data_IF_121445786128
#
_entry.id   IF_121445786128
#
_cell.length_a   1.000
_cell.length_b   1.000
_cell.length_c   1.000
_cell.angle_alpha   90.00
_cell.angle_beta   90.00
_cell.angle_gamma   90.00
#
_symmetry.space_group_name_H-M   'P 1'
#
loop_
_entity.id
_entity.type
_entity.pdbx_description
1 polymer ?
#
# COMPACT_ATOMS: atom_id res chain seq x y z
N UNK A 1 40.33 49.11 26.52
CA UNK A 1 39.74 50.20 25.83
C UNK A 1 39.34 49.73 24.51
N UNK A 2 38.21 49.97 24.17
CA UNK A 2 36.09 50.08 24.09
C UNK A 2 35.76 49.01 24.54
N UNK A 3 34.73 48.88 25.30
CA UNK A 3 33.55 48.11 25.41
C UNK A 3 32.74 48.96 24.36
N UNK A 4 31.76 47.81 23.52
CA UNK A 4 30.79 48.46 22.76
C UNK A 4 29.75 47.64 23.18
N UNK A 5 28.53 47.88 23.70
CA UNK A 5 27.16 47.25 24.56
C UNK A 5 26.41 47.02 23.38
N UNK A 6 25.33 45.83 23.65
CA UNK A 6 23.56 45.42 23.17
C UNK A 6 22.84 46.39 22.60
N UNK A 7 21.86 45.68 21.76
CA UNK A 7 20.73 45.29 22.13
C UNK A 7 20.45 44.36 20.96
N UNK A 8 20.12 43.18 21.47
CA UNK A 8 18.49 43.08 22.22
C UNK A 8 17.31 43.19 21.14
N UNK A 9 16.84 41.86 20.02
CA UNK A 9 15.62 41.26 20.01
C UNK A 9 15.89 40.56 18.79
N UNK A 10 15.12 39.29 18.55
CA UNK A 10 14.13 38.40 19.38
C UNK A 10 13.68 37.26 18.22
N UNK A 11 12.89 36.68 18.42
CA UNK A 11 12.58 34.97 17.57
C UNK A 11 13.39 33.77 17.82
N UNK A 12 13.47 33.10 18.57
CA UNK A 12 13.31 31.54 18.28
C UNK A 12 12.77 30.97 17.46
N UNK A 13 12.30 30.89 16.60
CA UNK A 13 11.15 30.06 15.68
C UNK A 13 12.01 28.64 15.84
N UNK A 14 11.24 27.65 16.72
CA UNK A 14 11.25 26.47 16.33
C UNK A 14 10.17 25.94 15.43
N UNK A 15 10.96 25.49 14.23
CA UNK A 15 9.96 24.83 13.41
C UNK A 15 9.76 23.76 13.72
N UNK A 16 8.82 23.45 14.32
CA UNK A 16 8.39 21.70 14.72
C UNK A 16 6.88 21.73 13.27
N UNK A 17 8.12 21.11 12.34
CA UNK A 17 7.01 20.34 11.17
C UNK A 17 6.62 19.38 11.59
N UNK A 18 5.47 19.14 11.92
CA UNK A 18 4.42 18.37 12.34
C UNK A 18 3.77 17.82 11.13
N UNK A 19 3.70 17.20 10.25
CA UNK A 19 3.03 16.33 9.35
C UNK A 19 1.67 16.37 9.54
N UNK A 20 0.76 16.85 9.32
CA UNK A 20 -0.91 16.73 9.40
C UNK A 20 -1.47 16.41 7.82
N UNK A 21 -1.48 15.37 7.33
CA UNK A 21 -2.38 15.07 6.41
C UNK A 21 -3.73 14.22 6.98
N UNK A 22 -4.55 15.46 7.17
CA UNK A 22 -6.37 14.71 7.48
C UNK A 22 -7.23 15.90 7.65
N UNK A 23 -7.71 16.15 6.94
CA UNK A 23 -9.19 16.66 7.23
C UNK A 23 -9.83 17.82 6.05
N UNK A 24 -10.24 17.40 4.72
CA UNK A 24 -11.55 18.18 3.92
C UNK A 24 -11.48 17.32 2.52
N UNK A 25 -11.63 16.24 2.50
CA UNK A 25 -12.44 15.14 1.89
C UNK A 25 -13.28 15.11 1.92
N UNK A 26 -14.64 15.48 1.81
CA UNK A 26 -16.08 15.28 2.05
C UNK A 26 -16.59 15.69 1.26
N UNK A 27 -17.87 15.10 0.56
CA UNK A 27 -19.18 15.49 -0.12
C UNK A 27 -19.11 15.60 -2.04
N UNK A 28 -17.65 15.39 -2.45
CA UNK A 28 -17.78 15.12 -4.38
C UNK A 28 -17.43 14.10 -4.49
N UNK A 29 -16.67 12.94 -3.61
CA UNK A 29 -16.46 11.80 -4.41
C UNK A 29 -17.98 10.18 -4.35
N UNK A 30 -18.69 10.73 -2.99
CA UNK A 30 -19.79 9.97 -3.09
C UNK A 30 -20.64 10.00 -4.40
N UNK A 31 -21.61 11.15 -4.82
CA UNK A 31 -22.02 11.57 -6.07
C UNK A 31 -21.17 10.88 -7.42
N UNK A 32 -19.57 11.13 -7.61
CA UNK A 32 -19.41 10.57 -8.54
C UNK A 32 -19.18 9.16 -8.87
N UNK A 33 -18.58 8.01 -8.01
CA UNK A 33 -18.59 7.00 -7.91
C UNK A 33 -20.10 6.32 -7.92
N UNK A 34 -21.33 6.87 -7.94
CA UNK A 34 -23.05 6.36 -8.16
C UNK A 34 -23.25 6.88 -9.27
N UNK A 35 -22.54 7.38 -10.18
CA UNK A 35 -22.99 7.65 -11.75
C UNK A 35 -22.31 6.77 -12.41
N UNK A 36 -20.67 6.75 -12.29
CA UNK A 36 -19.76 5.47 -13.34
C UNK A 36 -20.61 3.89 -13.12
N UNK A 37 -21.48 3.64 -11.58
CA UNK A 37 -22.19 2.58 -11.51
C UNK A 37 -23.02 2.51 -12.33
N UNK A 38 -24.42 3.47 -12.38
CA UNK A 38 -25.28 3.51 -13.16
C UNK A 38 -25.14 3.49 -14.80
N UNK A 39 -23.83 3.79 -15.40
CA UNK A 39 -23.50 3.67 -16.81
C UNK A 39 -22.85 2.33 -16.82
N UNK A 40 -22.45 1.49 -15.99
CA UNK A 40 -21.41 0.49 -17.03
C UNK A 40 -21.80 -0.81 -15.96
N UNK A 41 -22.51 -0.66 -14.69
CA UNK A 41 -22.95 -2.12 -14.14
C UNK A 41 -21.59 -2.75 -13.17
N UNK A 42 -21.65 -3.64 -12.90
CA UNK A 42 -20.93 -4.39 -12.43
C UNK A 42 -20.24 -5.15 -13.37
N UNK A 43 -19.22 -5.01 -14.24
CA UNK A 43 -18.88 -5.78 -15.05
C UNK A 43 -18.01 -6.37 -14.49
N UNK A 44 -18.07 -7.88 -14.65
CA UNK A 44 -16.74 -8.69 -13.88
C UNK A 44 -15.03 -7.80 -14.57
N UNK A 45 -14.85 -7.06 -13.60
CA UNK A 45 -13.29 -6.92 -13.67
C UNK A 45 -13.02 -8.26 -13.74
N UNK A 46 -11.98 -8.76 -15.28
CA UNK A 46 -11.28 -10.14 -14.66
C UNK A 46 -10.49 -9.84 -13.48
N UNK A 47 -10.44 -11.05 -12.61
CA UNK A 47 -9.41 -11.06 -11.76
C UNK A 47 -8.30 -10.51 -12.44
N UNK A 48 -7.31 -9.25 -11.43
CA UNK A 48 -6.12 -9.43 -12.68
C UNK A 48 -5.31 -10.11 -12.41
N UNK A 49 -5.27 -10.51 -10.78
CA UNK A 49 -3.83 -10.86 -10.40
C UNK A 49 -4.39 -12.63 -10.22
N UNK A 50 -3.26 -13.38 -10.03
CA UNK A 50 -3.19 -14.83 -9.61
C UNK A 50 -3.95 -14.82 -8.29
N UNK A 51 -4.74 -15.76 -7.84
CA UNK A 51 -5.02 -16.02 -6.59
C UNK A 51 -3.60 -16.88 -5.84
N UNK A 52 -3.11 -16.52 -4.69
CA UNK A 52 -2.40 -16.75 -3.61
C UNK A 52 -2.51 -18.04 -3.68
N UNK A 53 -1.43 -19.39 -3.34
CA UNK A 53 -1.39 -20.09 -3.00
C UNK A 53 -1.35 -20.23 -1.55
N UNK A 54 -2.33 -21.39 -1.12
CA UNK A 54 -2.07 -21.38 0.95
C UNK A 54 -0.98 -21.85 1.28
N UNK A 55 -0.97 -20.93 2.49
CA UNK A 55 0.19 -21.29 3.52
C UNK A 55 1.09 -20.82 3.72
N UNK A 56 1.56 -20.27 2.14
CA UNK A 56 2.58 -19.46 2.12
C UNK A 56 3.23 -18.63 3.09
N UNK A 57 2.15 -17.36 3.05
CA UNK A 57 2.43 -15.99 3.98
C UNK A 57 2.50 -16.50 5.93
N UNK A 58 1.72 -17.69 6.00
CA UNK A 58 1.68 -18.15 7.27
C UNK A 58 3.48 -19.06 7.55
N UNK A 59 3.96 -19.81 6.58
CA UNK A 59 4.85 -20.30 6.20
C UNK A 59 6.52 -19.62 6.56
N UNK A 60 6.61 -18.17 6.13
CA UNK A 60 7.33 -16.87 5.58
C UNK A 60 7.13 -16.87 7.07
N UNK A 61 6.08 -16.40 7.96
CA UNK A 61 6.11 -16.01 9.32
C UNK A 61 6.74 -16.86 10.34
N UNK A 62 6.31 -18.01 10.00
CA UNK A 62 6.87 -19.37 11.10
C UNK A 62 8.51 -18.87 11.29
N UNK A 63 8.83 -18.46 10.47
CA UNK A 63 10.52 -18.00 10.47
C UNK A 63 10.76 -17.02 11.52
N UNK A 64 9.97 -16.24 11.90
CA UNK A 64 10.57 -15.45 13.11
C UNK A 64 9.07 -15.26 13.82
N UNK A 65 8.32 -15.97 13.65
CA UNK A 65 7.12 -15.71 14.88
C UNK A 65 7.30 -16.39 16.30
N UNK A 66 6.78 -15.71 17.06
CA UNK A 66 7.01 -16.24 18.55
C UNK A 66 5.65 -16.17 19.13
N UNK A 67 4.79 -15.76 18.62
CA UNK A 67 3.12 -16.42 18.62
C UNK A 67 2.30 -16.97 17.60
N UNK A 68 1.33 -17.01 18.38
CA UNK A 68 0.39 -18.27 17.61
C UNK A 68 0.65 -17.00 15.76
N UNK A 69 0.22 -17.58 14.65
CA UNK A 69 0.00 -17.17 13.57
C UNK A 69 -1.29 -17.05 12.85
N UNK A 70 -1.94 -15.98 12.87
CA UNK A 70 -3.67 -15.77 12.25
C UNK A 70 -3.20 -15.69 10.69
N UNK A 71 -4.23 -16.14 10.10
CA UNK A 71 -4.42 -16.31 8.31
C UNK A 71 -5.61 -16.06 7.90
N UNK A 72 -5.78 -15.15 7.20
CA UNK A 72 -6.97 -14.64 6.61
C UNK A 72 -6.89 -14.25 4.58
N UNK A 73 -7.71 -14.82 3.99
CA UNK A 73 -8.19 -14.82 2.37
C UNK A 73 -8.84 -14.06 2.62
N UNK A 74 -8.66 -12.87 1.68
CA UNK A 74 -9.77 -12.00 0.95
C UNK A 74 -9.43 -11.81 -0.07
N UNK A 75 -10.44 -11.68 -1.10
CA UNK A 75 -10.18 -11.16 -2.83
C UNK A 75 -8.38 -12.10 -3.39
N UNK A 76 -8.49 -13.22 -2.94
CA UNK A 76 -7.60 -13.90 -3.62
C UNK A 76 -6.07 -14.17 -3.24
N UNK A 77 -5.97 -13.05 -2.64
CA UNK A 77 -4.60 -12.90 -1.51
C UNK A 77 -5.20 -13.59 0.34
N UNK A 78 -4.28 -14.38 0.28
CA UNK A 78 -3.61 -14.98 2.01
C UNK A 78 -2.90 -13.73 2.34
N UNK A 79 -3.19 -13.38 3.84
CA UNK A 79 -2.30 -12.69 4.73
C UNK A 79 -2.23 -13.44 5.82
N UNK A 80 -1.34 -13.17 6.56
CA UNK A 80 -0.80 -14.01 8.17
C UNK A 80 -0.33 -12.57 8.79
N UNK A 81 -0.83 -12.72 10.23
CA UNK A 81 -0.07 -11.52 11.31
C UNK A 81 0.67 -12.45 12.29
N UNK A 82 1.18 -12.07 12.64
CA UNK A 82 2.01 -12.45 14.06
C UNK A 82 2.76 -11.35 14.88
N UNK A 83 3.22 -12.07 16.06
CA UNK A 83 3.84 -11.16 17.06
C UNK A 83 3.58 -9.56 16.91
N UNK A 84 2.33 -9.88 17.43
CA UNK A 84 1.57 -8.56 18.05
C UNK A 84 2.50 -8.10 19.64
N UNK A 85 2.71 -6.82 19.80
CA UNK A 85 3.68 -6.32 20.95
C UNK A 85 3.78 -4.93 20.76
N UNK A 86 3.53 -4.37 22.18
CA UNK A 86 3.97 -3.22 22.65
C UNK A 86 5.18 -3.07 22.66
N UNK A 87 5.67 -1.84 21.88
CA UNK A 87 7.77 -1.63 22.01
C UNK A 87 7.04 0.18 22.15
N UNK A 88 7.82 0.89 22.93
CA UNK A 88 7.92 2.19 23.18
C UNK A 88 6.91 3.16 22.42
N UNK A 89 5.56 2.67 23.14
CA UNK A 89 4.26 3.11 22.99
C UNK A 89 3.97 2.89 21.86
N UNK A 90 4.14 2.17 21.02
CA UNK A 90 3.82 2.29 19.48
C UNK A 90 3.37 0.28 19.88
N UNK A 91 2.03 -0.56 19.12
CA UNK A 91 2.07 -1.57 18.85
C UNK A 91 2.61 -2.07 17.41
N UNK A 92 3.69 -2.83 17.52
CA UNK A 92 3.97 -3.44 16.13
C UNK A 92 3.20 -4.72 15.81
N UNK A 93 2.98 -5.07 14.72
CA UNK A 93 2.36 -6.33 14.06
C UNK A 93 3.55 -7.03 12.98
N UNK A 94 3.81 -7.98 12.74
CA UNK A 94 4.35 -8.82 11.62
C UNK A 94 3.86 -9.46 10.68
N UNK A 95 3.63 -8.74 9.47
CA UNK A 95 2.52 -9.00 8.41
C UNK A 95 3.07 -9.89 7.06
N UNK A 96 2.34 -10.68 6.26
CA UNK A 96 3.27 -11.24 5.24
C UNK A 96 1.90 -11.63 4.45
N UNK A 97 2.10 -11.85 3.11
CA UNK A 97 1.57 -11.80 1.75
C UNK A 97 1.97 -11.87 0.64
N UNK A 98 1.26 -12.47 0.05
CA UNK A 98 1.46 -12.81 -1.59
C UNK A 98 1.52 -11.37 -2.58
N UNK A 99 2.78 -10.83 -2.93
CA UNK A 99 2.62 -10.09 -4.11
C UNK A 99 2.16 -10.76 -5.52
N UNK A 100 1.39 -9.84 -6.11
CA UNK A 100 0.49 -10.59 -7.44
C UNK A 100 1.63 -10.10 -8.32
N UNK A 101 2.92 -9.38 -8.26
CA UNK A 101 4.14 -9.13 -9.17
C UNK A 101 5.24 -8.08 -8.68
N UNK A 102 5.70 -8.07 -9.68
CA UNK A 102 7.39 -7.83 -8.77
C UNK A 102 7.03 -5.80 -8.33
N UNK A 103 5.71 -5.23 -9.29
CA UNK A 103 5.47 -4.48 -7.87
C UNK A 103 6.18 -4.42 -6.67
N UNK A 104 6.13 -2.75 -6.36
CA UNK A 104 6.06 -2.32 -4.80
C UNK A 104 4.75 -2.46 -4.23
N UNK A 105 4.47 -3.49 -3.57
CA UNK A 105 3.08 -3.34 -2.76
C UNK A 105 3.24 -3.40 -1.22
N UNK A 106 2.41 -2.28 -0.99
CA UNK A 106 2.09 -1.90 0.85
C UNK A 106 0.50 -1.81 0.86
N UNK A 107 0.34 -2.36 1.90
CA UNK A 107 -0.27 -2.36 2.76
C UNK A 107 -1.71 -1.22 3.74
N UNK A 108 -2.77 -0.82 3.58
CA UNK A 108 -3.14 0.14 4.18
C UNK A 108 -3.91 -0.38 5.59
N UNK A 109 -3.09 -0.33 6.48
CA UNK A 109 -3.11 -0.90 7.74
C UNK A 109 -3.54 0.43 9.01
N UNK A 110 -4.98 -0.62 9.70
CA UNK A 110 -5.04 0.10 10.74
C UNK A 110 -5.44 -0.31 12.12
N UNK A 111 -5.27 0.03 13.08
CA UNK A 111 -5.54 -0.80 14.06
C UNK A 111 -6.63 -0.19 15.32
N UNK A 112 -7.95 -1.07 15.61
CA UNK A 112 -9.17 -1.01 16.01
C UNK A 112 -8.75 -0.89 17.63
N UNK A 113 -8.42 -0.07 18.60
CA UNK A 113 -8.26 -0.19 19.84
C UNK A 113 -9.55 0.98 20.82
N UNK A 114 -10.41 -0.15 21.32
CA UNK A 114 -11.93 -0.12 21.83
C UNK A 114 -12.70 1.05 21.22
N UNK A 115 -13.03 1.79 20.88
CA UNK A 115 -13.55 2.70 19.60
C UNK A 115 -12.90 3.50 18.75
N UNK A 116 -11.46 3.75 19.12
CA UNK A 116 -10.36 4.40 18.18
C UNK A 116 -9.90 3.76 17.14
N UNK A 117 -9.90 4.52 15.95
CA UNK A 117 -9.04 3.50 14.97
C UNK A 117 -7.72 4.79 14.72
N UNK A 118 -6.58 3.98 14.83
CA UNK A 118 -5.30 4.32 14.97
C UNK A 118 -4.49 3.83 13.26
N UNK A 119 -4.73 4.67 12.40
CA UNK A 119 -3.67 4.07 11.37
C UNK A 119 -2.49 3.55 11.48
N UNK A 120 -1.44 3.18 10.53
CA UNK A 120 -0.25 3.00 10.62
C UNK A 120 0.41 4.35 10.05
N UNK A 121 1.10 4.71 11.44
CA UNK A 121 2.25 5.52 10.94
C UNK A 121 3.48 5.10 9.65
N UNK A 122 3.75 4.23 9.87
CA UNK A 122 5.36 3.07 8.92
C UNK A 122 4.68 1.51 8.93
N UNK A 123 5.63 1.22 8.13
CA UNK A 123 6.39 -0.29 8.10
C UNK A 123 7.68 0.18 7.80
N UNK A 124 7.91 -1.45 7.96
CA UNK A 124 9.51 -1.52 7.60
C UNK A 124 9.53 -3.37 7.27
N UNK A 125 9.81 -3.61 5.67
CA UNK A 125 9.97 -4.52 5.37
C UNK A 125 11.26 -5.42 6.07
N UNK A 126 11.09 -6.49 6.31
CA UNK A 126 12.29 -6.98 6.88
C UNK A 126 12.21 -8.22 5.69
N UNK A 127 11.72 -9.24 4.83
CA UNK A 127 11.71 -9.88 3.92
C UNK A 127 10.51 -9.46 2.72
N UNK A 128 11.52 -9.83 1.72
CA UNK A 128 10.97 -9.90 0.35
C UNK A 128 11.17 -11.12 -0.62
N UNK A 129 10.73 -11.82 -1.66
CA UNK A 129 10.90 -12.29 -2.54
C UNK A 129 9.95 -11.75 -3.73
N UNK A 130 11.05 -11.58 -4.48
CA UNK A 130 10.76 -11.37 -6.28
C UNK A 130 11.36 -12.05 -7.07
N UNK A 131 10.40 -12.49 -8.44
CA UNK A 131 11.25 -13.22 -9.61
C UNK A 131 11.37 -11.72 -10.55
N UNK A 132 12.59 -12.21 -10.85
CA UNK A 132 13.37 -11.87 -11.78
C UNK A 132 12.88 -11.59 -13.29
N UNK A 133 13.28 -10.86 -14.42
CA UNK A 133 12.48 -11.13 -15.36
C UNK A 133 13.65 -12.17 -16.27
N UNK A 134 15.27 -12.67 -15.79
CA UNK A 134 16.01 -13.94 -15.99
C UNK A 134 15.38 -15.18 -15.22
N UNK A 135 14.06 -15.13 -14.98
CA UNK A 135 13.69 -16.09 -14.24
C UNK A 135 14.48 -16.65 -12.87
N UNK A 136 15.08 -15.89 -12.38
CA UNK A 136 15.75 -16.09 -11.20
C UNK A 136 14.70 -15.40 -10.02
N UNK A 137 14.58 -16.41 -8.39
CA UNK A 137 14.09 -15.75 -7.29
C UNK A 137 15.09 -14.96 -6.83
N UNK A 138 14.87 -13.77 -6.39
CA UNK A 138 16.27 -12.92 -4.94
C UNK A 138 14.68 -12.97 -3.98
N UNK A 139 15.79 -13.64 -2.66
CA UNK A 139 14.93 -13.51 -1.39
C UNK A 139 16.00 -11.74 -0.60
N UNK A 140 14.84 -11.11 -0.53
CA UNK A 140 16.01 -9.81 0.58
C UNK A 140 15.75 -10.13 1.99
N UNK A 141 16.09 -9.72 2.75
CA UNK A 141 15.69 -9.81 4.36
C UNK A 141 16.93 -8.45 4.71
N UNK A 142 16.02 -7.82 5.75
CA UNK A 142 16.35 -6.60 6.34
C UNK A 142 16.59 -7.13 8.48
N UNK A 143 17.19 -7.68 8.47
CA UNK A 143 16.95 -8.27 9.73
C UNK A 143 18.05 -7.43 10.54
N UNK A 144 17.86 -6.97 11.85
CA UNK A 144 18.50 -6.81 13.01
C UNK A 144 18.26 -5.40 13.30
N UNK A 145 19.16 -4.91 14.17
CA UNK A 145 19.24 -3.62 14.58
C UNK A 145 20.58 -3.31 15.34
N UNK A 146 21.12 -2.30 14.36
CA UNK A 146 20.68 -1.96 12.96
C UNK A 146 20.11 -2.86 11.55
N UNK A 147 19.30 -2.81 10.83
CA UNK A 147 19.35 -3.68 9.82
C UNK A 147 20.41 -4.32 8.97
N UNK A 148 20.40 -5.10 9.18
CA UNK A 148 21.45 -5.56 7.89
C UNK A 148 20.80 -6.20 6.54
N UNK A 149 21.21 -5.65 5.78
CA UNK A 149 20.64 -6.20 4.07
C UNK A 149 21.79 -7.49 3.66
N UNK A 150 20.56 -8.46 3.99
CA UNK A 150 21.11 -9.54 3.10
C UNK A 150 20.32 -10.41 2.11
N UNK A 151 21.14 -10.62 0.89
CA UNK A 151 20.05 -11.24 0.04
C UNK A 151 20.62 -12.77 -0.58
N UNK A 152 19.54 -13.28 -1.14
CA UNK A 152 19.97 -14.50 -2.35
C UNK A 152 19.47 -14.80 -2.99
N UNK A 153 20.18 -15.87 -4.64
CA UNK A 153 19.57 -15.62 -5.43
C UNK A 153 19.64 -17.42 -5.56
N UNK A 154 18.27 -17.56 -6.60
CA UNK A 154 18.16 -19.04 -6.52
C UNK A 154 17.49 -18.79 -8.19
N UNK A 155 16.93 -20.14 -8.96
CA UNK A 155 16.55 -20.36 -9.87
C UNK A 155 14.51 -20.33 -9.12
N UNK A 156 13.91 -19.64 -10.07
CA UNK A 156 12.74 -19.87 -9.90
C UNK A 156 11.77 -21.14 -9.73
N UNK A 157 11.47 -21.48 -8.83
CA UNK A 157 10.57 -23.05 -8.21
C UNK A 157 9.60 -22.60 -8.33
N UNK A 158 8.50 -21.73 -9.07
CA UNK A 158 7.66 -21.06 -9.41
C UNK A 158 6.39 -21.17 -7.90
N UNK A 159 7.42 -20.61 -7.29
CA UNK A 159 6.86 -20.14 -5.63
C UNK A 159 6.62 -18.53 -6.09
N UNK A 160 5.49 -18.06 -5.83
CA UNK A 160 4.40 -16.75 -5.97
C UNK A 160 5.86 -15.68 -4.64
N UNK A 161 5.75 -14.98 -5.22
CA UNK A 161 6.56 -13.85 -4.78
C UNK A 161 5.66 -13.31 -3.81
N UNK A 162 6.37 -12.77 -2.56
CA UNK A 162 5.83 -12.31 -1.11
C UNK A 162 6.44 -11.33 -1.01
N UNK A 163 5.92 -10.26 0.23
CA UNK A 163 6.40 -9.00 0.81
C UNK A 163 5.96 -9.23 2.58
N UNK A 164 7.12 -9.20 3.51
CA UNK A 164 6.47 -9.20 4.94
C UNK A 164 7.49 -8.09 5.91
N UNK A 165 6.35 -7.19 6.35
CA UNK A 165 6.63 -6.08 7.03
C UNK A 165 6.11 -6.03 8.30
N UNK A 166 7.04 -5.24 8.87
CA UNK A 166 6.42 -4.65 10.84
C UNK A 166 5.78 -3.66 10.58
N UNK A 167 4.55 -3.73 10.79
CA UNK A 167 4.05 -2.29 10.72
C UNK A 167 3.60 -1.84 11.89
N UNK A 168 3.82 -0.65 12.59
CA UNK A 168 4.11 0.35 13.21
C UNK A 168 2.93 0.85 13.67
N UNK A 169 2.23 1.73 14.65
CA UNK A 169 0.75 2.14 15.15
C UNK A 169 0.92 2.81 16.61
N UNK A 170 0.97 4.01 16.64
CA UNK A 170 1.72 5.55 17.67
C UNK A 170 0.13 5.01 18.46
N UNK A 171 0.20 4.87 19.86
CA UNK A 171 -0.59 4.92 20.46
C UNK A 171 -1.37 6.43 21.11
N UNK A 172 -0.39 6.82 21.02
CA UNK A 172 -0.62 8.37 21.17
C UNK A 172 -1.07 8.44 23.02
N UNK A 173 -1.94 9.09 23.66
CA UNK A 173 -2.26 8.87 24.92
C UNK A 173 -3.34 7.83 25.54
N UNK A 174 -3.32 6.95 24.48
CA UNK A 174 -4.39 5.77 24.51
C UNK A 174 -4.16 4.74 25.47
N UNK A 175 -4.94 4.53 26.36
CA UNK A 175 -4.45 3.30 27.56
C UNK A 175 -4.19 2.38 26.80
N UNK A 176 -3.18 1.38 27.53
CA UNK A 176 -2.97 -0.07 26.88
C UNK A 176 -4.19 -0.60 26.76
N UNK A 177 -4.04 -1.27 25.32
CA UNK A 177 -5.41 -2.45 24.80
C UNK A 177 -5.18 -3.54 25.40
N UNK A 178 -6.28 -3.74 25.96
CA UNK A 178 -6.27 -5.31 26.72
C UNK A 178 -6.58 -6.19 25.04
N UNK A 179 -7.19 -5.41 24.20
CA UNK A 179 -7.44 -6.21 22.76
C UNK A 179 -7.37 -5.21 21.28
N UNK A 180 -7.04 -5.44 20.96
CA UNK A 180 -6.44 -4.89 19.15
C UNK A 180 -7.36 -5.89 18.04
N UNK A 181 -7.51 -5.13 17.30
CA UNK A 181 -8.40 -5.41 15.55
C UNK A 181 -7.24 -4.76 14.88
N UNK A 182 -6.02 -5.32 14.16
CA UNK A 182 -5.64 -4.86 12.76
C UNK A 182 -6.59 -5.18 11.88
N UNK A 183 -6.67 -3.82 10.64
CA UNK A 183 -7.79 -4.34 9.56
C UNK A 183 -6.71 -3.78 8.88
N UNK A 184 -6.16 -4.75 7.97
CA UNK A 184 -5.32 -4.42 6.69
C UNK A 184 -6.85 -4.28 5.44
N UNK A 185 -7.28 -3.10 4.81
CA UNK A 185 -8.35 -2.46 4.12
C UNK A 185 -8.40 -2.76 2.33
N UNK A 186 -6.82 -2.64 1.97
CA UNK A 186 -6.44 -3.00 0.54
C UNK A 186 -4.67 -3.36 0.82
N UNK A 187 -4.31 -3.61 -0.11
CA UNK A 187 -2.46 -3.50 -0.64
C UNK A 187 -2.57 -3.08 -2.02
N UNK A 188 -1.65 -1.84 -2.12
CA UNK A 188 -1.59 -1.20 -3.31
C UNK A 188 -0.42 -0.86 -3.55
N UNK A 189 -0.33 -0.99 -4.63
CA UNK A 189 0.98 -1.73 -6.07
C UNK A 189 1.36 -0.02 -6.18
N UNK A 190 2.90 -0.04 -6.27
CA UNK A 190 3.55 1.34 -6.99
C UNK A 190 4.64 0.53 -7.99
N UNK A 191 4.73 1.53 -9.29
CA UNK A 191 5.78 0.62 -10.08
C UNK A 191 6.67 0.65 -9.40
N UNK A 192 8.01 0.38 -9.63
CA UNK A 192 9.34 0.04 -9.51
C UNK A 192 9.80 1.98 -9.96
N UNK A 193 10.95 2.22 -9.07
CA UNK A 193 11.51 3.86 -9.36
C UNK A 193 12.48 3.57 -11.08
N UNK A 194 11.88 4.67 -11.91
CA UNK A 194 11.90 5.34 -13.07
C UNK A 194 10.72 4.33 -14.29
N UNK A 195 9.44 3.17 -13.73
CA UNK A 195 9.06 2.38 -14.49
C UNK A 195 7.23 3.28 -14.64
N UNK A 196 7.64 4.29 -14.03
CA UNK A 196 5.84 5.06 -13.04
C UNK A 196 4.77 4.95 -14.38
N UNK A 197 5.28 6.23 -15.42
CA UNK A 197 4.13 6.46 -16.50
C UNK A 197 3.99 5.36 -17.50
N UNK A 198 5.05 4.75 -17.68
CA UNK A 198 5.05 3.80 -18.99
C UNK A 198 3.98 2.58 -18.72
N UNK A 199 4.57 2.07 -17.27
CA UNK A 199 3.79 1.02 -16.75
C UNK A 199 2.35 0.79 -16.52
N UNK A 200 1.83 1.96 -15.96
CA UNK A 200 0.78 2.38 -15.47
C UNK A 200 -0.07 2.42 -17.08
N UNK A 201 0.40 3.53 -17.79
CA UNK A 201 -0.22 3.32 -18.79
C UNK A 201 -0.27 2.21 -19.59
N UNK A 202 0.26 1.27 -19.52
CA UNK A 202 0.48 -0.15 -20.75
C UNK A 202 -0.41 -0.82 -19.95
N UNK A 203 -0.63 -0.58 -18.81
CA UNK A 203 -1.67 -1.58 -17.91
C UNK A 203 -3.57 -1.13 -18.12
N UNK A 204 -3.24 0.23 -18.18
CA UNK A 204 -4.62 0.61 -18.30
C UNK A 204 -4.99 0.64 -20.06
N UNK A 205 -3.99 0.88 -20.39
CA UNK A 205 -4.35 0.59 -21.96
C UNK A 205 -4.88 -0.59 -22.55
N UNK A 206 -4.02 -1.79 -21.84
CA UNK A 206 -4.07 -3.20 -21.97
C UNK A 206 -5.79 -3.41 -21.72
N UNK A 207 -6.27 -3.10 -20.48
CA UNK A 207 -7.47 -3.07 -20.01
C UNK A 207 -8.73 -2.69 -21.09
N UNK A 208 -8.42 -1.42 -21.50
CA UNK A 208 -9.10 -0.55 -22.18
C UNK A 208 -9.42 -1.26 -23.80
N UNK A 209 -8.36 -2.27 -23.88
CA UNK A 209 -8.02 -2.86 -25.26
C UNK A 209 -8.71 -4.05 -25.00
N UNK A 210 -8.79 -4.79 -24.16
CA UNK A 210 -9.68 -6.40 -24.08
C UNK A 210 -11.38 -5.74 -23.83
N UNK A 211 -11.37 -4.94 -23.31
CA UNK A 211 -12.77 -4.54 -23.06
C UNK A 211 -13.45 -3.85 -24.29
N UNK A 212 -12.66 -3.60 -25.59
CA UNK A 212 -13.43 -3.10 -26.54
C UNK A 212 -13.61 -1.63 -26.27
N UNK A 213 -13.17 -0.69 -25.09
CA UNK A 213 -13.79 0.28 -24.82
C UNK A 213 -13.23 1.60 -25.69
N UNK A 214 -12.57 0.78 -26.58
CA UNK A 214 -12.44 2.32 -27.75
C UNK A 214 -11.26 3.49 -26.86
N UNK A 215 -10.87 3.54 -26.02
CA UNK A 215 -10.01 4.37 -25.59
C UNK A 215 -8.95 4.12 -25.37
N UNK A 216 -7.87 5.44 -25.98
CA UNK A 216 -6.77 5.41 -25.94
C UNK A 216 -5.72 6.19 -24.88
N UNK A 217 -5.18 6.25 -24.17
CA UNK A 217 -4.71 6.79 -22.96
C UNK A 217 -3.08 7.33 -23.21
N UNK A 218 -2.59 8.55 -22.98
CA UNK A 218 -1.52 8.80 -22.69
C UNK A 218 -1.22 9.44 -20.95
N UNK A 219 -0.17 9.28 -20.84
CA UNK A 219 0.27 8.89 -19.88
C UNK A 219 2.15 10.01 -19.70
N UNK A 220 1.76 11.26 -18.72
CA UNK A 220 2.70 12.32 -18.44
C UNK A 220 3.06 12.33 -17.06
N UNK A 221 4.53 12.06 -16.84
CA UNK A 221 4.81 12.45 -15.56
C UNK A 221 5.54 13.77 -15.52
N UNK A 222 4.70 14.79 -14.60
CA UNK A 222 5.50 16.33 -14.47
C UNK A 222 5.98 15.83 -13.02
N UNK A 223 7.46 16.36 -13.53
CA UNK A 223 8.44 16.67 -12.15
C UNK A 223 8.19 17.92 -11.30
N UNK A 224 6.92 17.65 -10.42
CA UNK A 224 6.73 18.56 -9.58
C UNK A 224 7.75 17.98 -8.03
N UNK A 225 8.63 19.32 -7.45
CA UNK A 225 9.19 19.34 -6.63
C UNK A 225 8.91 18.16 -5.22
N UNK A 226 7.84 17.78 -5.27
CA UNK A 226 7.08 17.00 -4.34
C UNK A 226 6.19 15.27 -4.70
N UNK A 227 7.39 15.02 -5.67
CA UNK A 227 6.47 13.68 -5.83
C UNK A 227 5.73 13.40 -7.53
N UNK A 228 6.65 12.71 -7.97
CA UNK A 228 5.82 12.84 -9.28
C UNK A 228 4.42 11.82 -9.59
N UNK A 229 3.36 13.09 -10.10
CA UNK A 229 2.22 12.49 -10.09
C UNK A 229 2.23 12.19 -11.60
N UNK A 230 1.79 10.96 -11.60
CA UNK A 230 1.18 9.83 -12.98
C UNK A 230 -0.21 10.85 -12.88
N UNK A 231 -0.47 11.36 -14.82
CA UNK A 231 -1.43 11.99 -14.86
C UNK A 231 -1.90 11.46 -16.47
N UNK A 232 -3.10 10.68 -16.45
CA UNK A 232 -3.48 10.11 -17.71
C UNK A 232 -3.94 11.27 -18.35
N UNK A 233 -4.06 11.03 -19.73
CA UNK A 233 -4.99 12.32 -20.86
C UNK A 233 -5.45 11.17 -21.51
N UNK A 234 -6.45 11.27 -22.16
CA UNK A 234 -7.53 10.98 -22.78
C UNK A 234 -6.88 11.19 -24.70
N UNK A 235 -6.35 10.06 -24.83
CA UNK A 235 -5.80 10.87 -26.40
C UNK A 235 -6.76 10.51 -27.68
N UNK A 236 -7.49 9.27 -27.42
CA UNK A 236 -8.77 9.03 -28.15
C UNK A 236 -9.95 8.53 -27.61
N UNK A 237 -10.90 8.39 -27.82
CA UNK A 237 -12.36 7.83 -26.91
C UNK A 237 -13.31 8.09 -28.37
N UNK A 238 -15.21 7.23 -28.05
CA UNK A 238 -15.68 6.69 -28.62
C UNK A 238 -16.49 7.52 -29.24
N UNK A 239 -17.17 8.75 -30.07
CA UNK A 239 -17.99 9.72 -30.18
C UNK A 239 -19.32 9.60 -29.55
N UNK A 240 -19.55 8.52 -28.69
CA UNK A 240 -20.70 8.46 -27.61
C UNK A 240 -20.61 8.42 -26.91
N UNK A 241 -19.11 9.04 -26.16
CA UNK A 241 -18.44 8.58 -24.87
C UNK A 241 -18.43 10.33 -24.37
N UNK A 242 -18.88 10.62 -23.40
CA UNK A 242 -17.91 12.13 -22.84
C UNK A 242 -16.92 12.10 -22.12
N UNK A 243 -15.93 12.83 -22.73
CA UNK A 243 -14.99 13.77 -21.72
C UNK A 243 -14.91 12.61 -20.07
N UNK A 244 -15.51 13.19 -19.71
CA UNK A 244 -15.68 13.18 -17.84
C UNK A 244 -16.12 11.46 -17.56
N UNK A 245 -16.64 11.28 -18.67
CA UNK A 245 -17.12 9.02 -18.91
C UNK A 245 -15.80 8.66 -18.96
N UNK A 246 -14.73 9.17 -20.30
CA UNK A 246 -13.70 8.28 -20.44
C UNK A 246 -12.85 8.90 -19.13
N UNK A 247 -12.62 9.45 -18.65
CA UNK A 247 -11.62 9.88 -17.55
C UNK A 247 -12.06 9.01 -16.33
N UNK A 248 -13.38 8.98 -15.88
CA UNK A 248 -13.81 8.20 -14.53
C UNK A 248 -13.89 6.93 -15.26
N UNK A 249 -13.70 6.21 -16.34
CA UNK A 249 -13.56 4.81 -16.76
C UNK A 249 -11.95 4.66 -16.59
N UNK A 250 -11.45 5.67 -17.24
CA UNK A 250 -9.68 5.28 -16.70
C UNK A 250 -9.09 5.41 -15.69
N UNK A 251 -9.60 6.76 -14.52
CA UNK A 251 -9.17 6.44 -13.13
C UNK A 251 -10.41 5.21 -12.42
N UNK A 252 -11.03 4.83 -12.38
CA UNK A 252 -11.42 3.62 -11.90
C UNK A 252 -10.91 2.42 -12.36
N UNK A 253 -10.05 2.36 -13.68
CA UNK A 253 -9.23 0.97 -14.24
C UNK A 253 -8.29 0.97 -13.67
N UNK A 254 -7.53 2.30 -13.14
CA UNK A 254 -6.33 2.62 -12.80
C UNK A 254 -6.69 2.44 -10.93
N UNK A 255 -7.35 2.86 -10.75
CA UNK A 255 -7.26 2.85 -9.24
C UNK A 255 -7.44 0.66 -8.94
N UNK A 256 -8.28 -0.29 -9.69
CA UNK A 256 -8.58 -0.86 -9.55
C UNK A 256 -7.44 -1.83 -10.23
N UNK A 257 -6.91 -1.29 -10.48
CA UNK A 257 -5.42 -2.42 -11.11
C UNK A 257 -4.21 -2.08 -10.55
N UNK A 258 -4.07 -1.39 -9.50
CA UNK A 258 -3.20 -1.26 -8.80
C UNK A 258 -3.51 -1.46 -7.11
N UNK A 259 -5.04 -1.95 -6.84
CA UNK A 259 -5.31 -1.77 -5.59
C UNK A 259 -5.95 -2.90 -5.36
N UNK A 260 -6.15 -3.75 -4.42
CA UNK A 260 -6.62 -5.39 -4.18
C UNK A 260 -7.17 -5.01 -2.74
N UNK A 261 -8.33 -5.00 -2.74
CA UNK A 261 -9.00 -4.53 -1.42
C UNK A 261 -9.25 -5.83 -0.66
N UNK A 262 -9.57 -5.86 0.65
CA UNK A 262 -9.65 -6.77 2.00
C UNK A 262 -11.10 -6.54 1.92
N UNK A 263 -11.19 -6.91 3.44
CA UNK A 263 -10.88 -6.41 4.44
C UNK A 263 -9.99 -8.27 4.86
N UNK A 264 -9.01 -7.88 5.36
CA UNK A 264 -8.07 -8.68 6.30
C UNK A 264 -8.05 -8.34 7.67
N UNK A 265 -8.78 -8.89 8.68
CA UNK A 265 -9.08 -8.71 10.03
C UNK A 265 -8.48 -10.04 10.90
N UNK A 266 -7.47 -9.45 11.75
CA UNK A 266 -6.88 -10.21 12.54
C UNK A 266 -7.41 -9.41 13.90
N UNK A 267 -7.43 -10.70 15.00
CA UNK A 267 -8.02 -9.82 16.52
C UNK A 267 -6.65 -10.62 17.25
N UNK A 268 -6.18 -9.58 18.66
CA UNK A 268 -5.30 -10.14 19.36
C UNK A 268 -5.62 -9.17 20.70
N UNK A 269 -5.37 -10.58 21.36
CA UNK A 269 -4.70 -10.15 23.13
C UNK A 269 -3.88 -9.43 23.31
N UNK A 270 -3.37 -8.29 23.86
CA UNK A 270 -2.30 -8.10 24.24
C UNK A 270 -1.76 -8.27 25.71
N UNK A 271 -0.63 -8.98 25.84
CA UNK A 271 -0.26 -9.40 27.28
C UNK A 271 0.61 -8.16 27.64
N UNK A 272 0.76 -7.66 29.13
CA UNK A 272 1.64 -6.70 29.33
C UNK A 272 3.21 -7.50 29.69
#
# INVERSE_FOLDING_TARGET
MKIQKFMLTGFVITILALVIFASAYDGGKAKSFALAKDLYGDLPTPTLYPTSLPGISARVLQKIASTEIQTVSANGIEMSAANFRLENNEVKVDVCFQTPNNNDWISDASLQIGNEKVPAYGGTTFEKMETLEDGQKRITTYLGNPPKLNWSMSPSDGQPDYRCDTLAFRLGDAAFPAQVVLQIRSIVSTPNEGEGCAEYRDMVQSILNARSDGIKVDCSQNDFEFGARTRFTIVEKPVSMSQEQAEQLVSKIFYESFTINGPWIFTQTLNR
#
